data_IF_166122268556
#
_entry.id   IF_166122268556
#
_cell.length_a   1.000
_cell.length_b   1.000
_cell.length_c   1.000
_cell.angle_alpha   90.00
_cell.angle_beta   90.00
_cell.angle_gamma   90.00
#
_symmetry.space_group_name_H-M   'P 1'
#
loop_
_entity.id
_entity.type
_entity.pdbx_description
1 polymer ?
#
# COMPACT_ATOMS: atom_id res chain seq x y z
N UNK A 1 -7.30 19.31 -14.13
CA UNK A 1 -6.02 19.22 -15.38
C UNK A 1 -6.58 17.66 -15.73
N UNK A 2 -6.67 17.73 -17.30
CA UNK A 2 -6.79 16.44 -17.97
C UNK A 2 -4.86 16.26 -18.16
N UNK A 3 -4.60 15.15 -18.33
CA UNK A 3 -3.52 14.71 -19.03
C UNK A 3 -2.73 15.21 -20.24
N UNK A 4 -4.29 14.82 -20.99
CA UNK A 4 -4.49 14.67 -22.46
C UNK A 4 -4.48 13.05 -22.90
N UNK A 5 -4.44 11.91 -22.09
CA UNK A 5 -4.33 10.96 -21.80
C UNK A 5 -5.33 10.62 -21.20
N UNK A 6 -6.97 9.87 -21.54
CA UNK A 6 -8.06 9.61 -20.75
C UNK A 6 -7.08 8.37 -19.60
N UNK A 7 -6.59 7.58 -20.04
CA UNK A 7 -6.45 6.66 -19.50
C UNK A 7 -5.27 7.28 -18.08
N UNK A 8 -4.94 8.05 -18.28
CA UNK A 8 -4.06 8.79 -17.53
C UNK A 8 -5.06 9.01 -16.38
N UNK A 9 -5.98 10.03 -16.98
CA UNK A 9 -6.92 11.05 -15.97
C UNK A 9 -7.36 9.98 -14.73
N UNK A 10 -8.23 8.74 -15.46
CA UNK A 10 -8.59 7.69 -15.08
C UNK A 10 -8.04 7.27 -14.07
N UNK A 11 -6.72 6.61 -13.87
CA UNK A 11 -5.94 5.88 -13.05
C UNK A 11 -5.47 7.12 -11.62
N UNK A 12 -5.51 8.36 -12.23
CA UNK A 12 -4.95 9.65 -11.05
C UNK A 12 -6.41 9.43 -10.09
N UNK A 13 -7.93 9.59 -11.06
CA UNK A 13 -8.89 9.53 -10.40
C UNK A 13 -8.89 8.26 -9.07
N UNK A 14 -8.89 7.28 -9.64
CA UNK A 14 -8.88 6.09 -9.15
C UNK A 14 -7.75 5.69 -7.95
N UNK A 15 -6.67 6.54 -7.77
CA UNK A 15 -5.64 5.89 -7.12
C UNK A 15 -6.31 7.10 -5.69
N UNK A 16 -7.20 8.50 -6.26
CA UNK A 16 -7.22 9.25 -5.06
C UNK A 16 -8.84 8.71 -4.22
N UNK A 17 -9.44 8.18 -4.98
CA UNK A 17 -10.78 7.60 -4.09
C UNK A 17 -10.07 6.06 -3.42
N UNK A 18 -8.95 5.91 -3.85
CA UNK A 18 -8.34 4.57 -2.68
C UNK A 18 -7.53 5.68 -1.69
N UNK A 19 -7.12 6.50 -1.92
CA UNK A 19 -6.27 7.62 -1.00
C UNK A 19 -7.15 8.33 -0.23
N UNK A 20 -8.58 8.45 -0.60
CA UNK A 20 -9.95 8.77 -0.18
C UNK A 20 -10.34 7.95 1.07
N UNK A 21 -10.34 6.23 0.41
CA UNK A 21 -11.10 5.80 1.34
C UNK A 21 -9.99 5.21 2.32
N UNK A 22 -8.75 5.04 1.66
CA UNK A 22 -7.65 5.14 3.35
C UNK A 22 -7.79 6.34 4.11
N UNK A 23 -7.78 7.30 4.13
CA UNK A 23 -7.99 8.84 5.17
C UNK A 23 -9.20 8.60 5.68
N UNK A 24 -10.02 8.20 5.22
CA UNK A 24 -11.57 8.05 5.99
C UNK A 24 -11.39 6.69 6.87
N UNK A 25 -10.90 5.88 6.66
CA UNK A 25 -10.33 4.54 7.87
C UNK A 25 -9.83 4.82 9.00
N UNK A 26 -8.36 5.44 8.19
CA UNK A 26 -7.34 6.51 9.29
C UNK A 26 -8.13 7.68 10.03
N UNK A 27 -9.12 7.79 9.90
CA UNK A 27 -9.71 9.11 10.42
C UNK A 27 -8.75 10.34 10.45
N UNK A 28 -8.06 10.53 9.27
CA UNK A 28 -6.86 11.27 9.10
C UNK A 28 -7.26 12.25 7.79
N UNK A 29 -7.03 13.92 8.09
CA UNK A 29 -6.90 14.54 6.92
C UNK A 29 -5.82 14.71 6.54
N UNK A 30 -4.93 14.31 6.71
CA UNK A 30 -3.22 14.55 6.27
C UNK A 30 -3.20 13.33 5.06
N UNK A 31 -3.18 13.70 3.79
CA UNK A 31 -3.31 12.66 2.56
C UNK A 31 -1.72 11.95 2.70
N UNK A 32 -0.46 13.24 2.86
CA UNK A 32 0.51 11.93 3.06
C UNK A 32 0.70 11.26 4.04
N UNK A 33 0.28 10.98 5.11
CA UNK A 33 0.08 10.21 6.21
C UNK A 33 -0.39 8.72 5.30
N UNK A 34 -1.55 9.14 4.80
CA UNK A 34 -2.68 7.85 4.19
C UNK A 34 -1.66 7.57 2.95
N UNK A 35 -1.28 7.87 2.05
CA UNK A 35 -0.07 7.69 0.85
C UNK A 35 0.85 6.82 1.50
N UNK A 36 1.61 7.30 2.66
CA UNK A 36 2.68 6.18 3.45
C UNK A 36 2.28 5.34 3.85
N UNK A 37 1.04 5.25 4.61
CA UNK A 37 0.72 3.55 5.33
C UNK A 37 0.40 3.37 4.25
N UNK A 38 -0.41 3.37 2.80
CA UNK A 38 -0.99 2.54 1.53
C UNK A 38 0.42 1.74 1.35
N UNK A 39 1.68 2.73 1.12
CA UNK A 39 2.45 2.46 0.34
C UNK A 39 3.81 1.01 0.84
N UNK A 40 4.06 1.77 2.63
CA UNK A 40 4.37 1.05 3.90
C UNK A 40 3.67 -1.11 3.74
N UNK A 41 2.35 -0.92 3.61
CA UNK A 41 1.32 -1.51 3.98
C UNK A 41 1.40 -2.36 2.66
N UNK A 42 1.40 -1.81 1.33
CA UNK A 42 1.53 -2.45 -0.20
C UNK A 42 2.74 -3.14 -0.21
N UNK A 43 3.93 -2.65 0.09
CA UNK A 43 5.03 -3.06 0.10
C UNK A 43 5.72 -4.34 1.14
N UNK A 44 5.03 -4.37 2.34
CA UNK A 44 5.15 -5.88 3.34
C UNK A 44 4.61 -6.60 2.76
N UNK A 45 3.10 -6.29 2.33
CA UNK A 45 2.52 -7.79 1.63
C UNK A 45 3.26 -7.97 0.24
N UNK A 46 3.80 -7.57 -0.60
CA UNK A 46 3.92 -7.54 -1.53
C UNK A 46 5.30 -8.89 -1.30
N UNK A 47 6.19 -8.21 -0.51
CA UNK A 47 7.53 -9.12 -0.09
C UNK A 47 6.94 -9.91 0.51
N UNK A 48 5.98 -10.21 1.31
CA UNK A 48 5.69 -11.69 1.74
C UNK A 48 5.12 -12.73 1.46
N UNK A 49 4.01 -12.15 0.44
CA UNK A 49 3.42 -13.25 -0.66
C UNK A 49 4.29 -13.55 -1.33
N UNK A 50 5.13 -12.80 -2.16
CA UNK A 50 6.40 -13.81 -2.98
C UNK A 50 6.27 -13.05 -4.78
N UNK A 51 6.69 -13.28 -5.32
CA UNK A 51 6.72 -12.98 -6.26
C UNK A 51 5.41 -13.25 -7.82
N UNK A 52 5.18 -14.34 -7.82
CA UNK A 52 4.02 -14.94 -8.28
C UNK A 52 2.69 -13.92 -8.32
N UNK A 53 2.51 -14.36 -6.72
CA UNK A 53 1.03 -13.67 -6.04
C UNK A 53 1.38 -11.94 -5.90
N UNK A 54 2.66 -11.68 -5.41
CA UNK A 54 2.56 -10.04 -6.03
C UNK A 54 2.14 -9.78 -7.57
N UNK A 55 2.91 -10.60 -8.50
CA UNK A 55 2.49 -9.96 -9.56
C UNK A 55 0.54 -10.31 -10.25
N UNK A 56 -0.13 -11.48 -9.82
CA UNK A 56 -1.28 -11.18 -9.34
C UNK A 56 -2.07 -10.23 -8.23
N UNK A 57 -1.68 -10.02 -7.54
CA UNK A 57 -2.22 -8.86 -6.72
C UNK A 57 -2.13 -7.33 -7.54
N UNK A 58 -0.61 -6.98 -7.87
CA UNK A 58 -0.54 -5.85 -8.99
C UNK A 58 -1.45 -5.73 -10.25
N UNK A 59 -1.80 -6.66 -10.62
CA UNK A 59 -2.83 -6.82 -12.21
C UNK A 59 -4.23 -6.45 -11.49
N UNK A 60 -4.69 -6.39 -10.24
CA UNK A 60 -5.45 -5.99 -9.85
C UNK A 60 -5.60 -4.24 -9.49
N UNK A 61 -4.48 -3.63 -9.11
CA UNK A 61 -4.06 -2.44 -8.41
C UNK A 61 -4.55 -1.13 -9.62
N UNK A 62 -5.13 -0.40 -9.97
CA UNK A 62 -4.78 1.13 -10.66
C UNK A 62 -3.67 1.08 -11.16
N UNK A 63 -3.61 1.46 -12.23
CA UNK A 63 -1.93 1.37 -12.84
C UNK A 63 -1.08 2.38 -11.88
N UNK A 64 -1.28 3.96 -11.35
CA UNK A 64 -0.59 4.46 -10.80
C UNK A 64 -0.50 3.28 -9.42
N UNK A 65 -1.07 3.18 -8.91
CA UNK A 65 -0.92 2.44 -7.59
C UNK A 65 -0.10 1.38 -7.92
N UNK A 66 -0.08 0.11 -9.00
CA UNK A 66 0.73 -0.19 -9.47
C UNK A 66 1.96 -0.21 -9.33
N UNK A 67 2.20 0.70 -10.04
CA UNK A 67 3.56 1.58 -9.86
C UNK A 67 4.33 2.00 -8.96
N UNK A 68 3.27 2.45 -7.44
CA UNK A 68 3.69 2.72 -6.30
C UNK A 68 3.90 1.08 -5.74
N UNK A 69 3.46 -0.01 -6.09
CA UNK A 69 3.39 -1.32 -4.96
C UNK A 69 4.62 -2.13 -5.77
N UNK A 70 5.02 -1.71 -7.28
CA UNK A 70 6.55 -2.29 -7.96
C UNK A 70 7.83 -1.53 -7.46
N UNK A 71 7.48 0.29 -6.73
CA UNK A 71 8.79 0.51 -6.54
C UNK A 71 9.56 -0.04 -5.19
N UNK A 72 10.70 0.18 -5.98
CA UNK A 72 12.18 -0.69 -5.13
C UNK A 72 12.43 -1.89 -4.54
N UNK A 73 11.50 -2.50 -5.53
CA UNK A 73 11.38 -4.15 -5.17
C UNK A 73 12.25 -4.98 -5.34
N UNK A 74 12.92 -5.29 -4.87
CA UNK A 74 14.14 -6.44 -4.95
C UNK A 74 13.07 -8.55 -4.85
N UNK A 75 13.12 -9.01 -5.55
CA UNK A 75 12.45 -9.94 -5.63
C UNK A 75 13.33 -11.31 -5.10
N UNK A 76 14.19 -11.06 -5.25
CA UNK A 76 15.19 -11.92 -4.21
C UNK A 76 15.40 -12.01 -3.31
N UNK A 77 15.12 -13.67 -2.87
CA UNK A 77 15.30 -13.71 -1.88
C UNK A 77 13.73 -13.60 -0.98
N UNK A 78 12.74 -13.47 -1.54
CA UNK A 78 11.36 -13.29 -1.52
C UNK A 78 10.82 -14.69 -1.70
N UNK A 79 9.56 -15.65 -0.70
CA UNK A 79 8.71 -14.73 0.25
C UNK A 79 9.88 -14.16 1.44
N UNK A 80 9.52 -12.98 2.11
CA UNK A 80 9.83 -12.49 3.67
C UNK A 80 9.53 -14.05 4.04
N UNK A 81 10.55 -14.30 5.50
CA UNK A 81 10.34 -15.30 6.47
C UNK A 81 8.94 -14.54 7.73
N UNK A 82 9.02 -13.95 7.61
CA UNK A 82 7.34 -13.27 9.18
C UNK A 82 7.21 -14.16 9.18
N UNK A 83 6.58 -14.63 10.41
CA UNK A 83 5.85 -16.05 10.63
C UNK A 83 4.85 -15.24 11.80
N UNK A 84 5.33 -14.15 12.51
CA UNK A 84 4.08 -13.22 13.19
C UNK A 84 3.88 -11.89 12.95
N UNK A 85 2.63 -11.93 13.48
CA UNK A 85 1.98 -10.73 13.08
C UNK A 85 2.68 -9.62 13.77
N UNK A 86 3.46 -9.72 14.91
CA UNK A 86 4.28 -8.57 15.20
C UNK A 86 5.31 -8.47 14.52
N UNK A 87 5.94 -9.50 13.96
CA UNK A 87 7.02 -9.09 12.84
C UNK A 87 6.94 -8.11 11.84
N UNK A 88 5.41 -8.71 11.03
CA UNK A 88 4.86 -7.88 9.90
C UNK A 88 4.46 -6.28 10.33
N UNK A 89 4.04 -5.77 11.37
CA UNK A 89 3.72 -5.07 11.96
C UNK A 89 5.02 -3.81 12.41
N UNK A 90 5.93 -4.72 12.74
CA UNK A 90 7.35 -3.97 12.73
C UNK A 90 8.37 -3.89 11.85
N UNK A 91 8.14 -4.92 10.41
CA UNK A 91 8.15 -4.16 9.36
C UNK A 91 7.81 -2.77 8.45
N UNK A 92 6.47 -2.45 8.30
CA UNK A 92 5.37 -1.82 8.29
C UNK A 92 5.92 -0.19 9.00
N UNK A 93 5.98 -0.73 10.33
CA UNK A 93 6.40 0.69 11.00
C UNK A 93 7.64 1.06 10.82
N UNK A 94 8.52 0.11 10.50
CA UNK A 94 10.33 0.76 9.73
C UNK A 94 10.05 1.73 8.85
N UNK A 95 8.90 1.62 7.80
CA UNK A 95 8.34 2.80 6.63
C UNK A 95 7.79 4.29 7.29
N UNK A 96 7.37 4.17 8.77
CA UNK A 96 6.38 4.73 9.25
C UNK A 96 6.87 5.52 10.65
N UNK A 97 8.22 5.91 10.35
CA UNK A 97 8.69 6.47 12.11
C UNK A 97 7.76 7.39 12.48
N UNK A 98 7.01 8.29 12.05
CA UNK A 98 6.15 9.03 12.96
C UNK A 98 4.87 8.01 13.72
N UNK A 99 4.31 6.79 13.28
CA UNK A 99 3.30 6.11 13.90
C UNK A 99 3.48 5.67 14.71
N UNK A 100 2.79 5.36 15.90
CA UNK A 100 2.68 4.05 17.14
C UNK A 100 2.34 3.05 16.85
N UNK A 101 2.32 2.03 17.34
CA UNK A 101 1.90 0.66 17.08
C UNK A 101 0.05 0.17 16.83
N UNK A 102 -0.39 1.17 17.31
CA UNK A 102 -1.54 1.15 17.23
C UNK A 102 -2.38 1.74 15.72
N UNK A 103 -1.49 2.90 15.62
CA UNK A 103 -1.76 3.45 14.08
C UNK A 103 -1.02 2.68 13.00
N UNK A 104 -0.34 1.64 13.10
CA UNK A 104 0.50 0.85 12.26
C UNK A 104 -0.21 -0.14 11.91
N UNK A 105 -0.81 -1.02 13.06
CA UNK A 105 -2.38 -2.05 13.24
C UNK A 105 -3.96 -1.33 12.14
N UNK A 106 -3.80 0.19 12.52
CA UNK A 106 -4.89 0.60 11.93
C UNK A 106 -4.96 0.63 10.52
N UNK A 107 -3.56 1.25 9.94
CA UNK A 107 -3.21 1.14 8.74
C UNK A 107 -3.63 0.33 7.86
N UNK A 108 -2.71 -1.13 8.64
CA UNK A 108 -2.82 -2.65 7.64
C UNK A 108 -4.06 -2.43 7.79
N UNK A 109 -5.06 -2.71 9.02
CA UNK A 109 -6.65 -3.10 8.68
C UNK A 109 -7.24 -2.01 7.54
N UNK A 110 -6.70 -0.73 7.38
CA UNK A 110 -7.57 0.05 6.46
C UNK A 110 -6.78 -0.02 5.35
N UNK A 111 -5.74 -0.28 4.43
CA UNK A 111 -5.44 -0.85 3.87
C UNK A 111 -5.95 -1.98 3.13
N UNK A 112 -6.35 -3.15 4.21
CA UNK A 112 -6.47 -4.16 3.70
C UNK A 112 -8.73 -4.25 3.19
N UNK A 113 -8.81 -3.40 3.91
CA UNK A 113 -9.96 -3.55 3.63
C UNK A 113 -10.37 -2.46 2.39
N UNK A 114 -9.85 -2.04 1.35
CA UNK A 114 -9.60 -1.44 0.44
C UNK A 114 -9.21 -1.79 -0.79
N UNK A 115 -8.62 -3.47 -0.35
CA UNK A 115 -8.34 -4.31 -1.29
C UNK A 115 -9.56 -5.56 -1.32
N UNK A 116 -9.79 -5.26 -0.11
CA UNK A 116 -11.52 -6.35 0.03
C UNK A 116 -12.60 -5.76 -0.89
#
# INVERSE_FOLDING_TARGET
MSTGLATFDKTVQESNLWLKDVMERLNTTDRHYAYSTLRAVLHALRDRIGPESAAHLGAQLPMLLRGLFYEGWDPTGKPSKERHEADFLAHIACELPRADAAEVEQGVRAALDVLS
#
